data_IF_336064160158
#
_entry.id   IF_336064160158
#
_cell.length_a   1.000
_cell.length_b   1.000
_cell.length_c   1.000
_cell.angle_alpha   90.00
_cell.angle_beta   90.00
_cell.angle_gamma   90.00
#
_symmetry.space_group_name_H-M   'P 1'
#
loop_
_entity.id
_entity.type
_entity.pdbx_description
1 polymer ?
#
# COMPACT_ATOMS: atom_id res chain seq x y z
N UNK A 1 -9.35 6.27 -7.56
CA UNK A 1 -9.56 6.80 -6.50
C UNK A 1 -8.25 7.26 -6.35
N UNK A 2 -7.70 8.55 -5.50
CA UNK A 2 -6.62 8.65 -4.90
C UNK A 2 -6.69 9.00 -3.46
N UNK A 3 -5.86 8.73 -2.25
CA UNK A 3 -5.59 8.93 -1.12
C UNK A 3 -4.22 8.99 -0.65
N UNK A 4 -4.40 10.30 0.32
CA UNK A 4 -2.79 10.23 1.39
C UNK A 4 -2.89 9.10 2.26
N UNK A 5 -1.95 8.42 2.77
CA UNK A 5 -1.51 7.87 3.75
C UNK A 5 -0.94 8.16 5.16
N UNK A 6 -1.27 7.90 5.99
CA UNK A 6 -0.39 8.65 7.25
C UNK A 6 1.13 6.98 7.55
N UNK A 7 1.48 7.95 7.99
CA UNK A 7 2.79 6.97 8.73
C UNK A 7 1.75 5.66 9.38
N UNK A 8 2.42 4.45 9.54
CA UNK A 8 1.90 3.06 9.43
C UNK A 8 2.36 1.98 8.77
N UNK A 9 1.73 0.76 8.94
CA UNK A 9 2.09 -0.46 8.49
C UNK A 9 1.14 -0.69 7.32
N UNK A 10 1.72 -0.92 6.19
CA UNK A 10 0.61 -1.72 5.28
C UNK A 10 1.29 -2.95 5.29
N UNK A 11 -0.13 -4.09 5.53
CA UNK A 11 -0.26 -5.54 5.03
C UNK A 11 -0.74 -5.79 3.81
N UNK A 12 0.19 -6.53 3.18
CA UNK A 12 0.00 -7.43 1.70
C UNK A 12 -0.15 -8.73 2.08
N UNK A 13 -1.24 -9.47 1.56
CA UNK A 13 -1.09 -10.61 1.38
C UNK A 13 -0.77 -10.93 0.06
N UNK A 14 0.01 -11.80 -0.79
CA UNK A 14 0.36 -12.15 -2.13
C UNK A 14 -0.55 -13.35 -2.51
N UNK A 15 -0.11 -14.17 -3.66
CA UNK A 15 -0.92 -14.88 -4.05
C UNK A 15 -0.52 -16.93 -3.60
N UNK A 16 0.20 -16.71 -2.69
CA UNK A 16 0.68 -17.95 -2.07
C UNK A 16 0.26 -17.78 -0.26
N UNK A 17 -0.78 -16.73 -0.05
CA UNK A 17 -1.11 -16.16 1.23
C UNK A 17 0.10 -15.95 2.06
N UNK A 18 1.18 -15.47 2.01
CA UNK A 18 1.69 -14.82 2.50
C UNK A 18 1.74 -13.88 2.94
N UNK A 19 1.82 -13.37 4.12
CA UNK A 19 1.43 -11.66 5.22
C UNK A 19 3.00 -11.45 4.85
N UNK A 20 3.08 -10.33 3.76
CA UNK A 20 3.80 -9.21 4.57
C UNK A 20 3.77 -7.86 4.81
N UNK A 21 4.76 -7.48 5.47
CA UNK A 21 4.31 -5.94 6.37
C UNK A 21 5.65 -4.95 5.73
N UNK A 22 5.24 -4.33 5.34
CA UNK A 22 6.19 -2.50 5.17
C UNK A 22 5.52 -1.22 6.08
N UNK A 23 6.57 -1.26 6.48
CA UNK A 23 6.57 0.57 7.39
C UNK A 23 6.58 1.26 6.58
N UNK A 24 5.90 2.48 6.82
CA UNK A 24 5.54 3.21 5.73
C UNK A 24 5.84 4.58 6.99
N UNK A 25 6.54 6.04 6.61
CA UNK A 25 6.27 7.04 7.03
C UNK A 25 5.34 7.83 6.65
N UNK A 26 4.84 7.58 5.58
CA UNK A 26 3.36 7.97 4.97
C UNK A 26 3.06 7.87 3.48
N UNK A 27 2.68 8.45 2.83
CA UNK A 27 2.43 8.22 1.70
C UNK A 27 1.39 8.45 0.34
N UNK A 28 1.34 8.01 -0.95
CA UNK A 28 -0.67 8.50 -1.99
C UNK A 28 -0.49 7.30 -2.32
N UNK A 29 -1.85 6.56 -2.25
CA UNK A 29 -2.38 5.61 -2.80
C UNK A 29 -3.26 6.08 -3.81
N UNK A 30 -3.03 4.70 -5.08
CA UNK A 30 -3.50 5.45 -6.22
C UNK A 30 -4.37 4.28 -6.58
N UNK A 31 -5.56 4.41 -6.99
CA UNK A 31 -6.03 3.00 -7.18
C UNK A 31 -6.80 3.38 -8.91
N UNK A 32 -6.46 2.19 -10.04
CA UNK A 32 -6.55 2.74 -11.32
C UNK A 32 -6.60 1.38 -12.15
N UNK A 33 -7.72 1.55 -13.27
CA UNK A 33 -8.22 -0.13 -13.85
C UNK A 33 -7.60 -1.49 -12.76
N UNK A 34 -8.03 -1.17 -11.74
CA UNK A 34 -7.65 -2.57 -10.73
C UNK A 34 -6.39 -2.83 -10.45
N UNK A 35 -5.06 -1.80 -10.82
CA UNK A 35 -4.11 -1.22 -10.46
C UNK A 35 -4.34 -0.62 -9.27
N UNK A 36 -3.01 -1.36 -8.05
CA UNK A 36 -3.05 -0.11 -7.00
C UNK A 36 -1.40 -0.04 -7.00
N UNK A 37 -1.51 1.37 -7.41
CA UNK A 37 0.23 1.81 -6.48
C UNK A 37 0.32 2.99 -5.23
N UNK A 38 1.24 2.21 -4.31
CA UNK A 38 1.67 2.76 -3.14
C UNK A 38 3.30 3.85 -3.46
N UNK A 39 3.02 5.09 -3.72
CA UNK A 39 4.31 6.10 -3.38
C UNK A 39 4.48 6.30 -1.55
N UNK A 40 5.29 5.78 -1.07
CA UNK A 40 5.65 5.85 -0.10
C UNK A 40 6.82 6.17 0.57
N UNK A 41 7.20 6.90 1.82
CA UNK A 41 8.69 7.51 2.09
C UNK A 41 8.53 6.59 3.66
#
# INVERSE_FOLDING_TARGET
MISALKAGRIKVIDNDKQTQYFTIGGGILEVLHNQVLVLAE
#
